data_IF_156527890025
#
_entry.id   IF_156527890025
#
_cell.length_a   1.000
_cell.length_b   1.000
_cell.length_c   1.000
_cell.angle_alpha   90.00
_cell.angle_beta   90.00
_cell.angle_gamma   90.00
#
_symmetry.space_group_name_H-M   'P 1'
#
loop_
_entity.id
_entity.type
_entity.pdbx_description
1 polymer ?
#
# COMPACT_ATOMS: atom_id res chain seq x y z
N UNK A 1 11.47 32.90 7.58
CA UNK A 1 11.21 31.63 8.65
C UNK A 1 12.06 30.48 7.81
N UNK A 2 13.40 30.37 7.56
CA UNK A 2 13.95 29.50 6.33
C UNK A 2 13.18 27.70 6.37
N UNK A 3 12.58 27.23 5.91
CA UNK A 3 11.75 25.99 5.97
C UNK A 3 13.31 25.22 5.73
N UNK A 4 13.48 24.20 6.74
CA UNK A 4 14.86 23.49 6.61
C UNK A 4 14.02 22.37 5.84
N UNK A 5 14.14 22.06 4.13
CA UNK A 5 13.61 20.87 3.69
C UNK A 5 14.80 19.85 3.64
N UNK A 6 14.39 18.90 4.37
CA UNK A 6 14.77 17.59 4.90
C UNK A 6 13.78 16.86 3.33
N UNK A 7 14.79 16.82 2.68
CA UNK A 7 15.05 15.67 1.18
C UNK A 7 14.99 13.99 1.98
N UNK A 8 13.61 13.94 2.05
CA UNK A 8 13.53 12.39 2.37
C UNK A 8 13.53 11.88 1.10
N UNK A 9 13.76 11.02 0.82
CA UNK A 9 14.04 9.73 -0.55
C UNK A 9 12.59 9.57 -0.40
N UNK A 10 11.69 9.57 -1.63
CA UNK A 10 10.43 9.61 -1.37
C UNK A 10 9.70 7.67 -1.15
N UNK A 11 10.75 7.08 -1.50
CA UNK A 11 10.96 5.47 -1.63
C UNK A 11 11.62 5.41 -0.69
N UNK A 12 10.84 4.89 0.46
CA UNK A 12 11.25 4.16 1.70
C UNK A 12 11.91 2.22 1.41
N UNK A 13 11.62 2.08 0.30
CA UNK A 13 11.97 1.02 -0.21
C UNK A 13 12.66 0.59 -1.47
N UNK A 14 14.21 0.10 -0.67
CA UNK A 14 15.13 0.25 -1.92
C UNK A 14 15.26 -1.78 -2.26
N UNK A 15 14.83 -1.64 -3.79
CA UNK A 15 15.19 -3.17 -4.00
C UNK A 15 16.55 -3.43 -4.25
N UNK A 16 17.09 -3.96 -3.79
CA UNK A 16 18.48 -4.87 -3.25
C UNK A 16 18.77 -5.60 -4.54
N UNK A 17 18.03 -6.78 -4.39
CA UNK A 17 18.47 -7.46 -5.86
C UNK A 17 16.90 -8.29 -6.54
N UNK A 18 17.45 -8.05 -7.83
CA UNK A 18 16.36 -8.45 -8.97
C UNK A 18 16.36 -9.65 -9.28
N UNK A 19 15.70 -10.93 -8.66
CA UNK A 19 15.68 -12.32 -8.89
C UNK A 19 14.74 -12.20 -10.08
N UNK A 20 15.35 -12.54 -11.51
CA UNK A 20 14.28 -12.41 -12.17
C UNK A 20 12.94 -13.13 -12.52
N UNK A 21 12.33 -13.94 -11.68
CA UNK A 21 10.96 -14.40 -11.45
C UNK A 21 9.95 -13.41 -10.74
N UNK A 22 8.65 -13.93 -10.73
CA UNK A 22 7.42 -13.34 -10.72
C UNK A 22 7.71 -13.18 -9.16
N UNK A 23 7.86 -12.41 -8.35
CA UNK A 23 8.00 -11.68 -6.62
C UNK A 23 6.47 -12.57 -6.29
N UNK A 24 6.65 -13.21 -4.74
CA UNK A 24 5.60 -13.17 -4.10
C UNK A 24 5.37 -11.62 -3.05
N UNK A 25 3.91 -11.56 -3.81
CA UNK A 25 3.70 -10.67 -2.58
C UNK A 25 2.80 -11.41 -1.34
N UNK A 26 3.33 -10.47 0.01
CA UNK A 26 2.68 -10.73 1.01
C UNK A 26 1.87 -9.65 1.70
N UNK A 27 0.60 -9.51 1.78
CA UNK A 27 -0.38 -8.33 2.33
C UNK A 27 -1.37 -8.87 3.88
N UNK A 28 -1.22 -8.03 4.47
CA UNK A 28 -1.80 -8.09 5.64
C UNK A 28 -2.17 -6.61 6.44
N UNK A 29 -3.19 -6.57 6.58
CA UNK A 29 -3.57 -4.77 7.50
C UNK A 29 -3.58 -5.58 9.13
N UNK A 30 -2.70 -4.81 9.99
CA UNK A 30 -3.47 -4.59 11.16
C UNK A 30 -3.60 -3.44 11.87
N UNK A 31 -4.53 -3.46 12.77
CA UNK A 31 -5.98 -2.37 13.00
C UNK A 31 -5.98 -2.20 14.77
N UNK A 32 -6.18 -1.37 15.28
CA UNK A 32 -5.95 -2.02 16.63
C UNK A 32 -7.19 -2.56 17.44
N UNK A 33 -6.34 -4.07 17.91
CA UNK A 33 -7.42 -4.87 18.47
C UNK A 33 -7.72 -5.98 17.80
N UNK A 34 -7.14 -5.81 16.04
CA UNK A 34 -7.40 -7.20 14.93
C UNK A 34 -6.41 -7.00 14.05
N UNK A 35 -6.53 -7.76 12.82
CA UNK A 35 -5.62 -8.03 11.66
C UNK A 35 -6.62 -8.88 10.83
N UNK A 36 -6.12 -8.51 9.52
CA UNK A 36 -7.04 -9.17 8.41
C UNK A 36 -5.84 -10.51 8.45
N UNK A 37 -5.93 -11.58 7.25
CA UNK A 37 -5.57 -12.32 6.70
C UNK A 37 -4.62 -11.96 6.43
N UNK A 38 -3.67 -12.32 6.32
CA UNK A 38 -2.63 -12.61 5.54
C UNK A 38 -2.72 -13.07 3.90
N UNK A 39 -3.24 -12.20 2.68
CA UNK A 39 -2.79 -12.36 1.64
C UNK A 39 -1.80 -12.70 0.58
N UNK A 40 -1.48 -13.70 0.23
CA UNK A 40 -0.26 -14.25 -0.97
C UNK A 40 -0.07 -14.51 -2.31
N UNK A 41 0.23 -13.29 -2.80
CA UNK A 41 -0.12 -13.45 -4.44
C UNK A 41 1.14 -13.54 -5.38
N UNK A 42 1.34 -15.04 -5.92
CA UNK A 42 2.76 -14.65 -6.81
C UNK A 42 2.37 -13.89 -7.92
N UNK A 43 2.35 -12.46 -7.90
CA UNK A 43 2.30 -11.79 -8.95
C UNK A 43 3.50 -10.66 -9.07
N UNK A 44 3.93 -9.93 -9.96
CA UNK A 44 4.39 -8.89 -9.94
C UNK A 44 3.73 -7.44 -9.42
N UNK A 45 4.04 -6.88 -8.34
CA UNK A 45 3.22 -5.62 -7.87
C UNK A 45 2.82 -4.60 -8.59
N UNK A 46 1.94 -4.29 -9.39
CA UNK A 46 1.39 -3.05 -10.40
C UNK A 46 0.19 -2.33 -9.27
N UNK A 47 0.27 -1.32 -9.84
CA UNK A 47 -0.37 -0.32 -9.36
C UNK A 47 -2.43 -0.94 -9.85
N UNK A 48 -2.64 -1.35 -10.07
CA UNK A 48 -3.99 -2.47 -10.90
C UNK A 48 -4.37 -3.65 -10.02
N UNK A 49 -3.28 -4.08 -9.19
CA UNK A 49 -2.97 -5.14 -8.81
C UNK A 49 -2.98 -4.64 -6.99
N UNK A 50 -2.91 -3.43 -6.94
CA UNK A 50 -2.49 -2.87 -5.94
C UNK A 50 -3.97 -2.49 -5.18
N UNK A 51 -4.63 -1.80 -6.18
CA UNK A 51 -5.90 -0.97 -6.30
C UNK A 51 -6.56 -2.05 -6.05
N UNK A 52 -6.69 -3.15 -7.02
CA UNK A 52 -8.35 -4.16 -7.24
C UNK A 52 -7.95 -5.11 -6.26
N UNK A 53 -6.88 -5.60 -5.40
CA UNK A 53 -6.22 -6.34 -4.80
C UNK A 53 -6.39 -5.97 -3.23
N UNK A 54 -6.03 -5.21 -2.95
CA UNK A 54 -5.24 -4.50 -1.83
C UNK A 54 -7.08 -3.33 -1.13
N UNK A 55 -6.78 -2.39 -2.32
CA UNK A 55 -7.60 -1.56 -1.67
C UNK A 55 -9.17 -1.47 -1.92
N UNK A 56 -9.55 -2.04 -2.60
CA UNK A 56 -10.73 -2.27 -2.93
C UNK A 56 -11.60 -3.50 -2.23
N UNK A 57 -10.60 -4.83 -2.09
CA UNK A 57 -11.54 -5.84 -1.47
C UNK A 57 -10.79 -5.36 -0.11
N UNK A 58 -9.75 -5.03 0.47
CA UNK A 58 -9.97 -4.76 2.29
C UNK A 58 -10.28 -3.60 2.54
N UNK A 59 -9.42 -2.07 1.93
CA UNK A 59 -8.97 -0.85 2.43
C UNK A 59 -10.34 -0.08 2.22
N UNK A 60 -11.01 -0.16 1.35
CA UNK A 60 -13.02 0.53 1.19
C UNK A 60 -13.60 -0.15 2.58
N UNK A 61 -13.66 -1.43 2.50
CA UNK A 61 -14.59 -2.13 3.08
C UNK A 61 -14.26 -1.94 4.98
N UNK A 62 -12.92 -1.47 4.94
CA UNK A 62 -12.70 -0.91 6.31
C UNK A 62 -13.12 0.73 6.53
N UNK A 63 -12.85 0.91 5.42
CA UNK A 63 -13.28 2.73 5.23
C UNK A 63 -14.76 2.65 5.73
N UNK A 64 -15.65 1.75 5.00
CA UNK A 64 -16.79 2.00 5.07
C UNK A 64 -17.41 1.20 6.35
N UNK A 65 -16.61 0.34 7.19
CA UNK A 65 -17.35 -0.19 8.65
C UNK A 65 -16.56 1.04 9.69
N UNK A 66 -15.00 2.03 10.05
CA UNK A 66 -14.96 2.60 10.36
C UNK A 66 -15.60 4.19 10.22
N UNK A 67 -15.31 4.54 8.96
CA UNK A 67 -15.89 5.50 8.62
C UNK A 67 -14.38 6.80 9.31
N UNK A 68 -15.27 7.87 9.54
CA UNK A 68 -13.95 9.28 9.97
C UNK A 68 -12.86 8.92 10.42
N UNK A 69 -13.06 7.66 11.58
CA UNK A 69 -11.72 7.18 12.29
C UNK A 69 -10.76 6.24 11.69
N UNK A 70 -11.05 6.06 10.13
CA UNK A 70 -10.48 5.29 9.51
C UNK A 70 -9.29 5.60 9.31
N UNK A 71 -7.90 5.44 9.01
CA UNK A 71 -6.64 6.25 8.34
C UNK A 71 -5.58 4.91 7.84
N UNK A 72 -5.93 5.38 6.78
CA UNK A 72 -4.80 3.97 6.05
C UNK A 72 -3.26 4.16 5.96
N UNK A 73 -2.47 3.34 6.15
CA UNK A 73 -0.83 3.48 6.36
C UNK A 73 -0.55 2.47 5.30
N UNK A 74 -0.01 2.96 4.32
CA UNK A 74 1.39 2.12 3.22
C UNK A 74 2.28 2.55 3.19
N UNK A 75 3.41 1.91 2.57
CA UNK A 75 4.87 2.24 2.35
C UNK A 75 4.81 2.99 0.94
N UNK A 76 5.86 3.49 0.50
CA UNK A 76 5.99 4.47 -0.69
C UNK A 76 6.41 3.85 -1.88
N UNK A 77 5.96 2.17 -2.27
CA UNK A 77 6.51 1.66 -3.44
C UNK A 77 5.65 2.41 -4.19
N UNK A 78 6.21 2.45 -5.43
CA UNK A 78 5.82 2.65 -6.33
C UNK A 78 4.22 2.48 -6.91
N UNK A 79 4.22 1.12 -7.09
CA UNK A 79 2.61 0.90 -7.34
C UNK A 79 0.89 1.39 -6.48
N UNK A 80 2.18 1.57 -5.25
CA UNK A 80 1.37 2.79 -4.26
C UNK A 80 0.86 4.32 -4.33
N UNK A 81 1.84 4.75 -5.25
CA UNK A 81 2.00 6.13 -5.45
C UNK A 81 1.52 6.00 -7.06
N UNK A 82 0.74 5.23 -7.46
CA UNK A 82 0.23 5.33 -8.35
C UNK A 82 -1.14 6.55 -9.05
N UNK A 83 -1.48 7.22 -9.88
CA UNK A 83 -2.82 7.65 -9.45
C UNK A 83 -3.87 6.99 -9.84
N UNK A 84 -3.94 5.32 -10.58
CA UNK A 84 -5.12 5.36 -10.04
C UNK A 84 -5.14 4.76 -8.73
N UNK A 85 -4.52 4.47 -7.36
CA UNK A 85 -4.37 4.00 -6.22
C UNK A 85 -4.76 5.98 -5.39
N UNK A 86 -4.57 6.85 -5.96
CA UNK A 86 -4.71 8.05 -5.31
C UNK A 86 -6.40 8.08 -5.84
N UNK A 87 -6.86 8.01 -6.81
CA UNK A 87 -8.72 7.98 -7.40
C UNK A 87 -9.10 6.78 -6.29
N UNK A 88 -9.04 5.92 -5.77
CA UNK A 88 -9.63 5.08 -4.86
C UNK A 88 -9.31 5.02 -3.36
N UNK A 89 -8.36 5.40 -3.16
CA UNK A 89 -8.20 6.55 -1.90
C UNK A 89 -9.06 7.71 -1.52
N UNK A 90 -9.51 8.64 -2.67
CA UNK A 90 -10.26 9.30 -2.60
C UNK A 90 -11.91 9.21 -1.90
#
# INVERSE_FOLDING_TARGET
MESIRYRYHQENAIERYRYGGAGRLLWGGIILGSRTDLHVQSVTMTGHIYRDVILEQHVHLFRGAMGAEFLFMDDNARPHRANIVDECLQ
#
